data_IF_617634771241
#
_entry.id   IF_617634771241
#
_cell.length_a   1.000
_cell.length_b   1.000
_cell.length_c   1.000
_cell.angle_alpha   90.00
_cell.angle_beta   90.00
_cell.angle_gamma   90.00
#
_symmetry.space_group_name_H-M   'P 1'
#
loop_
_entity.id
_entity.type
_entity.pdbx_description
1 polymer ?
#
# COMPACT_ATOMS: atom_id res chain seq x y z
N UNK A 1 -0.14 9.93 -7.65
CA UNK A 1 0.48 9.00 -8.00
C UNK A 1 -0.27 8.02 -8.50
N UNK A 2 -0.20 7.30 -9.17
CA UNK A 2 -1.20 6.26 -9.63
C UNK A 2 -0.53 4.52 -8.84
N UNK A 3 -1.59 3.91 -7.79
CA UNK A 3 -0.64 2.84 -7.11
C UNK A 3 -1.82 1.83 -8.02
N UNK A 4 -1.43 1.02 -8.40
CA UNK A 4 -2.00 -0.16 -8.81
C UNK A 4 -1.95 -1.59 -7.65
N UNK A 5 -2.96 -2.30 -7.42
CA UNK A 5 -3.04 -3.29 -6.84
C UNK A 5 -3.80 -4.17 -7.24
N UNK A 6 -2.56 -5.62 -7.10
CA UNK A 6 -3.56 -6.68 -7.70
C UNK A 6 -3.56 -7.83 -6.81
N UNK A 7 -5.09 -8.13 -6.68
CA UNK A 7 -5.02 -9.34 -5.90
C UNK A 7 -4.57 -10.20 -6.55
N UNK A 8 -3.89 -11.70 -5.72
CA UNK A 8 -3.19 -12.50 -6.98
C UNK A 8 -3.66 -13.78 -6.25
N UNK A 9 -4.33 -13.52 -4.84
CA UNK A 9 -5.13 -14.44 -3.83
C UNK A 9 -5.07 -16.13 -4.41
N UNK A 10 -5.67 -15.73 -5.62
CA UNK A 10 -5.96 -17.58 -6.50
C UNK A 10 -4.32 -17.60 -7.39
N UNK A 11 -3.50 -17.28 -7.43
CA UNK A 11 -2.32 -17.55 -8.32
C UNK A 11 -2.22 -16.22 -9.43
N UNK A 12 -1.13 -16.01 -10.27
CA UNK A 12 -1.12 -15.26 -10.93
C UNK A 12 -0.73 -15.95 -12.75
N UNK A 13 -1.54 -15.73 -13.93
CA UNK A 13 -0.76 -16.26 -15.23
C UNK A 13 -0.45 -14.56 -15.23
N UNK A 14 0.54 -14.58 -16.84
CA UNK A 14 0.55 -13.80 -17.75
C UNK A 14 -1.08 -13.25 -18.30
N UNK A 15 -1.63 -14.00 -19.29
CA UNK A 15 -2.73 -13.88 -19.55
C UNK A 15 -3.92 -13.50 -18.60
N UNK A 16 -4.28 -13.43 -17.34
CA UNK A 16 -5.25 -12.87 -16.39
C UNK A 16 -4.51 -11.53 -15.74
N UNK A 17 -3.12 -11.24 -16.21
CA UNK A 17 -2.30 -10.36 -15.50
C UNK A 17 -2.93 -9.22 -17.11
N UNK A 18 -3.03 -9.36 -17.98
CA UNK A 18 -2.82 -8.65 -18.88
C UNK A 18 -4.35 -8.59 -18.80
N UNK A 19 -5.18 -9.30 -18.78
CA UNK A 19 -6.80 -9.36 -19.13
C UNK A 19 -7.66 -8.54 -18.21
N UNK A 20 -6.36 -8.26 -17.15
CA UNK A 20 -7.22 -7.33 -15.56
C UNK A 20 -6.44 -6.14 -15.99
N UNK A 21 -5.60 -6.16 -16.82
CA UNK A 21 -4.95 -4.19 -17.17
C UNK A 21 -5.82 -3.56 -18.14
N UNK A 22 -5.69 -4.59 -18.88
CA UNK A 22 -6.78 -4.05 -20.38
C UNK A 22 -8.40 -3.77 -19.74
N UNK A 23 -9.35 -4.30 -18.81
CA UNK A 23 -10.36 -4.52 -18.03
C UNK A 23 -10.20 -3.02 -17.34
N UNK A 24 -8.91 -3.17 -16.79
CA UNK A 24 -8.88 -1.74 -15.77
C UNK A 24 -8.86 -0.26 -17.33
N UNK A 25 -8.85 -0.47 -18.33
CA UNK A 25 -8.71 0.94 -19.18
C UNK A 25 -7.64 0.87 -19.75
N UNK A 26 -6.44 -0.07 -20.09
CA UNK A 26 -5.32 0.37 -21.03
C UNK A 26 -6.39 -0.29 -22.51
N UNK A 27 -5.51 1.37 -23.49
CA UNK A 27 -5.91 1.15 -24.74
C UNK A 27 -5.29 0.11 -25.68
N UNK A 28 -5.78 -0.97 -26.09
CA UNK A 28 -5.53 -2.17 -26.91
C UNK A 28 -4.83 -1.93 -28.09
N UNK A 29 -5.48 -0.96 -29.04
CA UNK A 29 -5.21 -0.53 -29.57
C UNK A 29 -3.93 -0.38 -29.77
N UNK A 30 -3.30 0.98 -28.84
CA UNK A 30 -2.10 1.44 -28.80
C UNK A 30 -1.41 0.54 -28.06
N UNK A 31 -1.43 -0.39 -27.72
CA UNK A 31 -1.02 -1.42 -26.97
C UNK A 31 -0.24 -2.46 -27.98
N UNK A 32 -1.18 -2.65 -28.88
CA UNK A 32 -0.75 -3.52 -30.18
C UNK A 32 -0.02 -3.03 -31.23
N UNK A 33 0.21 -1.15 -31.63
CA UNK A 33 1.22 -0.51 -32.05
C UNK A 33 2.29 -0.44 -31.39
N UNK A 34 2.67 -0.48 -29.96
CA UNK A 34 3.72 -0.46 -29.47
C UNK A 34 4.34 -1.79 -29.64
N UNK A 35 3.70 -2.41 -29.03
CA UNK A 35 4.30 -3.90 -29.77
C UNK A 35 4.66 -4.17 -30.79
N UNK A 36 3.89 -4.32 -31.82
CA UNK A 36 4.27 -4.22 -33.55
C UNK A 36 5.76 -3.22 -33.97
N UNK A 37 5.51 -2.59 -33.41
CA UNK A 37 6.79 -1.41 -33.31
C UNK A 37 7.74 -2.12 -33.33
N UNK A 38 8.13 -3.48 -32.25
CA UNK A 38 9.44 -3.73 -31.35
C UNK A 38 9.41 -5.90 -32.04
N UNK A 39 8.25 -6.43 -31.86
CA UNK A 39 8.45 -7.71 -31.83
C UNK A 39 7.41 -7.75 -33.20
N UNK A 40 7.02 -7.03 -34.25
CA UNK A 40 6.33 -7.69 -35.36
C UNK A 40 4.69 -7.49 -35.30
N UNK A 41 4.43 -8.03 -35.96
CA UNK A 41 2.64 -8.41 -36.04
C UNK A 41 2.44 -9.28 -34.87
N UNK A 42 1.78 -8.40 -33.86
CA UNK A 42 0.92 -9.03 -33.08
C UNK A 42 -1.08 -8.55 -33.00
N UNK A 43 -1.50 -9.35 -32.98
CA UNK A 43 -2.67 -9.23 -32.30
C UNK A 43 -3.01 -10.26 -30.69
N UNK A 44 -4.59 -9.36 -30.23
CA UNK A 44 -4.94 -9.17 -29.14
C UNK A 44 -6.29 -9.18 -29.20
N UNK A 45 -6.70 -10.79 -28.96
CA UNK A 45 -8.10 -10.92 -29.02
C UNK A 45 -8.95 -10.71 -27.39
N UNK A 46 -9.83 -10.26 -27.70
CA UNK A 46 -10.80 -10.18 -25.78
C UNK A 46 -11.97 -11.05 -25.96
N UNK A 47 -12.03 -11.86 -25.05
CA UNK A 47 -13.43 -12.65 -24.91
C UNK A 47 -13.90 -12.76 -23.72
N UNK A 48 -15.08 -11.20 -23.50
CA UNK A 48 -15.76 -11.28 -22.61
C UNK A 48 -16.43 -12.21 -21.60
N UNK A 49 -16.38 -12.41 -20.31
CA UNK A 49 -17.22 -13.16 -19.91
C UNK A 49 -18.12 -12.32 -18.75
N UNK A 50 -19.29 -11.81 -18.94
CA UNK A 50 -20.22 -11.00 -18.62
C UNK A 50 -20.38 -11.16 -17.15
N UNK A 51 -20.11 -10.36 -16.47
CA UNK A 51 -20.29 -10.49 -14.60
C UNK A 51 -18.68 -11.13 -14.20
N UNK A 52 -18.17 -11.81 -14.80
CA UNK A 52 -16.99 -12.50 -14.51
C UNK A 52 -15.68 -11.79 -14.47
N UNK A 53 -15.29 -10.73 -16.00
CA UNK A 53 -14.18 -10.57 -16.36
C UNK A 53 -13.69 -10.89 -17.92
N UNK A 54 -12.69 -10.40 -18.06
CA UNK A 54 -11.79 -10.72 -19.06
C UNK A 54 -10.92 -12.11 -19.20
N UNK A 55 -11.12 -12.61 -20.47
CA UNK A 55 -10.06 -13.59 -21.14
C UNK A 55 -9.38 -12.90 -22.01
N UNK A 56 -7.94 -13.05 -22.15
CA UNK A 56 -7.23 -12.18 -23.21
C UNK A 56 -6.20 -13.44 -23.91
N UNK A 57 -6.38 -13.29 -25.32
CA UNK A 57 -5.55 -14.33 -26.13
C UNK A 57 -4.52 -12.99 -27.12
N UNK A 58 -3.51 -13.42 -26.56
CA UNK A 58 -2.38 -13.24 -27.20
C UNK A 58 -1.62 -13.61 -28.05
N UNK A 59 -1.85 -13.31 -29.44
CA UNK A 59 -1.26 -14.21 -30.82
C UNK A 59 0.25 -13.64 -31.42
N UNK A 60 0.85 -14.30 -31.49
CA UNK A 60 2.42 -13.48 -31.83
C UNK A 60 2.45 -14.59 -32.94
N UNK A 61 3.07 -14.02 -34.03
CA UNK A 61 3.64 -14.37 -35.45
C UNK A 61 5.59 -15.09 -35.18
N UNK A 62 5.56 -15.26 -34.04
CA UNK A 62 7.03 -15.09 -33.19
C UNK A 62 7.78 -16.54 -33.64
N UNK A 63 8.09 -16.88 -34.75
CA UNK A 63 8.63 -18.62 -34.68
C UNK A 63 9.85 -18.78 -33.78
N UNK A 64 10.44 -17.93 -33.66
CA UNK A 64 11.92 -17.71 -32.37
C UNK A 64 11.82 -16.14 -31.85
N UNK A 65 11.70 -15.41 -30.97
CA UNK A 65 11.85 -14.25 -31.24
C UNK A 65 13.65 -14.35 -30.38
N UNK A 66 14.66 -13.46 -31.37
CA UNK A 66 15.85 -13.17 -31.64
C UNK A 66 16.02 -12.15 -30.35
N UNK A 67 15.88 -12.41 -28.92
CA UNK A 67 16.10 -11.66 -27.83
C UNK A 67 17.10 -10.44 -27.64
N UNK A 68 18.02 -10.31 -28.60
CA UNK A 68 19.11 -9.08 -28.74
C UNK A 68 18.61 -8.54 -29.66
N UNK A 69 17.83 -8.95 -31.23
CA UNK A 69 17.05 -8.26 -31.87
C UNK A 69 15.89 -7.51 -31.27
N UNK A 70 15.28 -7.78 -30.56
CA UNK A 70 13.79 -7.41 -29.58
C UNK A 70 14.63 -6.54 -28.82
N UNK A 71 15.69 -6.93 -28.10
CA UNK A 71 16.38 -5.06 -26.88
C UNK A 71 16.53 -4.48 -28.33
N UNK A 72 17.33 -4.33 -29.14
CA UNK A 72 17.55 -3.88 -29.95
C UNK A 72 16.65 -2.85 -30.74
N UNK A 73 15.29 -3.53 -30.60
CA UNK A 73 14.41 -2.48 -31.64
C UNK A 73 13.79 -1.85 -29.93
N UNK A 74 13.83 -2.25 -29.19
CA UNK A 74 13.40 -1.15 -27.81
C UNK A 74 14.24 -0.31 -27.57
N UNK A 75 15.42 -0.38 -28.01
CA UNK A 75 16.62 0.57 -27.87
C UNK A 75 16.00 1.54 -28.79
N UNK A 76 15.69 1.71 -30.01
CA UNK A 76 15.09 2.59 -30.99
C UNK A 76 13.40 3.18 -31.14
N UNK A 77 12.99 2.19 -30.23
CA UNK A 77 11.60 2.36 -30.26
C UNK A 77 10.98 4.29 -29.35
N UNK A 78 10.34 4.71 -30.12
CA UNK A 78 9.60 5.66 -29.33
C UNK A 78 9.36 5.62 -27.95
N UNK A 79 9.21 4.39 -27.52
CA UNK A 79 8.91 4.50 -25.93
C UNK A 79 9.92 5.18 -24.73
N UNK A 80 8.70 5.41 -23.84
CA UNK A 80 9.83 6.46 -22.75
C UNK A 80 11.16 5.76 -22.15
N UNK A 81 12.47 6.64 -21.53
CA UNK A 81 13.29 5.96 -21.38
C UNK A 81 13.42 4.98 -20.29
N UNK A 82 12.68 5.17 -19.51
CA UNK A 82 12.23 4.73 -18.29
C UNK A 82 12.14 3.12 -18.16
N UNK A 83 10.58 2.82 -19.47
CA UNK A 83 10.25 2.18 -19.81
C UNK A 83 10.67 1.02 -20.95
N UNK A 84 12.30 1.39 -21.29
CA UNK A 84 13.17 1.42 -22.34
C UNK A 84 13.89 0.25 -21.47
N UNK A 85 14.73 0.93 -20.51
CA UNK A 85 15.32 0.04 -19.63
C UNK A 85 14.88 -0.77 -18.76
N UNK A 86 13.47 -1.04 -18.49
CA UNK A 86 12.77 -2.25 -17.86
C UNK A 86 11.99 -3.12 -18.59
N UNK A 87 12.00 -2.81 -19.95
CA UNK A 87 12.17 -4.05 -21.11
C UNK A 87 13.39 -4.81 -21.45
N UNK A 88 14.27 -4.01 -21.36
CA UNK A 88 15.79 -4.66 -21.55
C UNK A 88 15.89 -5.31 -20.54
N UNK A 89 15.51 -4.80 -18.81
CA UNK A 89 15.75 -5.73 -18.03
C UNK A 89 15.24 -7.01 -17.84
N UNK A 90 13.64 -7.03 -17.99
CA UNK A 90 12.61 -7.90 -18.10
C UNK A 90 12.91 -8.96 -19.01
N UNK A 91 13.85 -8.76 -20.40
CA UNK A 91 14.07 -9.91 -21.38
C UNK A 91 15.21 -10.40 -21.45
N UNK A 92 16.35 -9.61 -20.30
CA UNK A 92 17.87 -10.62 -20.36
C UNK A 92 16.99 -11.49 -19.15
N UNK A 93 16.04 -11.71 -18.06
CA UNK A 93 15.66 -12.81 -16.93
C UNK A 93 14.88 -13.86 -18.47
N UNK A 94 14.10 -13.34 -18.96
CA UNK A 94 13.30 -14.13 -19.59
C UNK A 94 14.04 -15.22 -20.68
N UNK A 95 15.09 -14.67 -20.85
CA UNK A 95 16.17 -15.09 -21.78
C UNK A 95 16.57 -16.70 -20.80
N UNK A 96 15.74 -17.08 -19.90
CA UNK A 96 16.89 -18.22 -19.37
C UNK A 96 15.71 -19.81 -20.04
N UNK A 97 16.39 -20.65 -20.50
CA UNK A 97 15.95 -21.74 -21.32
C UNK A 97 14.15 -22.12 -20.44
N UNK A 98 13.78 -21.79 -19.58
CA UNK A 98 13.17 -22.33 -19.11
C UNK A 98 11.58 -21.60 -20.03
N UNK A 99 11.74 -20.49 -20.14
CA UNK A 99 10.70 -19.99 -20.87
C UNK A 99 9.97 -20.06 -21.99
N UNK A 100 10.55 -20.80 -22.74
CA UNK A 100 9.72 -20.78 -24.26
C UNK A 100 10.07 -19.79 -25.41
N UNK A 101 9.92 -20.11 -26.11
CA UNK A 101 9.87 -19.20 -27.71
C UNK A 101 8.69 -18.52 -27.72
N UNK A 102 8.24 -16.89 -27.93
CA UNK A 102 7.63 -16.05 -28.79
C UNK A 102 6.34 -15.77 -27.52
N UNK A 103 5.50 -16.60 -27.10
CA UNK A 103 3.87 -16.07 -26.58
C UNK A 103 4.65 -15.21 -25.04
N UNK A 104 5.20 -15.56 -24.36
CA UNK A 104 5.19 -15.53 -23.21
C UNK A 104 6.15 -14.06 -22.94
N UNK A 105 7.09 -13.75 -24.18
CA UNK A 105 7.52 -12.62 -24.50
C UNK A 105 7.20 -11.71 -24.54
N UNK A 106 6.16 -11.72 -25.77
CA UNK A 106 5.11 -10.62 -26.28
C UNK A 106 4.40 -10.11 -25.00
N UNK A 107 3.86 -11.25 -24.44
CA UNK A 107 2.98 -11.21 -23.27
C UNK A 107 3.55 -10.33 -22.12
N UNK A 108 4.84 -10.30 -21.93
CA UNK A 108 5.68 -9.77 -20.66
C UNK A 108 5.71 -8.07 -21.33
N UNK A 109 6.13 -8.00 -22.25
CA UNK A 109 6.61 -6.57 -22.96
C UNK A 109 4.93 -5.58 -23.09
N UNK A 110 3.68 -6.88 -23.20
CA UNK A 110 2.25 -5.95 -22.94
C UNK A 110 2.09 -5.64 -21.90
N UNK A 111 2.44 -6.16 -20.78
CA UNK A 111 2.15 -6.12 -19.47
C UNK A 111 2.63 -4.69 -18.75
N UNK A 112 4.13 -4.81 -19.71
CA UNK A 112 4.74 -3.48 -19.19
C UNK A 112 4.21 -2.41 -19.68
N UNK A 113 4.41 -2.19 -21.15
CA UNK A 113 3.36 -0.78 -21.57
C UNK A 113 2.07 -0.70 -20.90
N UNK A 114 0.72 -1.81 -20.63
CA UNK A 114 -0.18 -1.54 -20.25
C UNK A 114 0.06 -0.99 -18.76
N UNK A 115 1.17 -1.30 -17.84
CA UNK A 115 1.55 -0.75 -16.54
C UNK A 115 1.92 0.79 -16.83
N UNK A 116 2.71 0.79 -17.85
CA UNK A 116 3.22 2.63 -18.54
C UNK A 116 2.03 3.14 -19.02
N UNK A 117 1.16 2.73 -19.53
CA UNK A 117 -0.13 3.51 -20.06
C UNK A 117 -0.87 3.62 -19.16
N UNK A 118 -1.06 2.97 -17.99
CA UNK A 118 -1.97 3.46 -16.60
C UNK A 118 -0.91 4.71 -15.60
N UNK A 119 0.19 4.27 -16.23
CA UNK A 119 1.01 5.88 -15.25
C UNK A 119 1.29 5.32 -13.49
N UNK A 120 1.42 4.12 -13.55
CA UNK A 120 2.01 3.50 -12.71
C UNK A 120 2.94 3.67 -11.83
N UNK A 121 2.85 3.76 -10.36
CA UNK A 121 4.26 4.48 -9.99
C UNK A 121 4.39 4.01 -8.82
N UNK A 122 3.68 3.20 -8.23
CA UNK A 122 3.83 2.08 -7.37
C UNK A 122 2.71 0.68 -7.39
N UNK A 123 3.27 -0.55 -7.62
CA UNK A 123 2.68 -1.74 -7.98
C UNK A 123 2.57 -2.37 -6.18
N UNK A 124 1.55 -2.61 -6.01
CA UNK A 124 1.19 -3.98 -4.72
C UNK A 124 0.56 -4.48 -5.06
N UNK A 125 1.16 -6.11 -4.65
CA UNK A 125 0.88 -7.97 -4.42
C UNK A 125 -0.28 -7.54 -3.29
N UNK A 126 -1.38 -8.45 -3.34
CA UNK A 126 -2.08 -8.99 -1.88
C UNK A 126 -1.06 -10.50 -1.39
N UNK A 127 -1.40 -11.26 -0.99
CA UNK A 127 -0.60 -12.29 -0.52
C UNK A 127 -1.23 -13.27 -1.75
N UNK A 128 0.17 -13.64 -2.17
CA UNK A 128 0.34 -14.36 -3.63
C UNK A 128 -0.06 -16.42 -3.59
N UNK A 129 -1.43 -16.53 -3.70
CA UNK A 129 -1.39 -17.72 -3.59
C UNK A 129 -0.51 -18.42 -4.31
N UNK A 130 0.29 -19.42 -3.84
CA UNK A 130 1.07 -20.63 -4.41
C UNK A 130 0.42 -21.74 -4.04
N UNK A 131 0.43 -23.05 -5.10
CA UNK A 131 0.73 -24.23 -4.56
C UNK A 131 2.50 -25.15 -4.66
N UNK A 132 2.66 -25.19 -3.22
CA UNK A 132 4.26 -25.40 -3.18
C UNK A 132 5.15 -26.33 -3.91
N UNK A 133 3.72 -27.24 -4.39
CA UNK A 133 4.47 -28.96 -4.99
C UNK A 133 4.25 -28.59 -6.65
N UNK A 134 3.47 -27.10 -7.28
CA UNK A 134 3.32 -27.39 -8.52
C UNK A 134 4.50 -25.97 -8.80
N UNK A 135 5.14 -25.05 -7.95
CA UNK A 135 6.41 -24.22 -8.35
C UNK A 135 7.45 -24.81 -8.65
N UNK A 136 8.08 -25.31 -9.73
CA UNK A 136 9.69 -25.43 -9.66
C UNK A 136 10.29 -24.86 -8.96
N UNK A 137 11.80 -25.50 -8.55
CA UNK A 137 12.50 -24.96 -7.85
C UNK A 137 13.37 -24.08 -8.30
N UNK A 138 13.18 -23.71 -9.86
CA UNK A 138 14.09 -22.49 -10.22
C UNK A 138 13.05 -21.09 -9.45
N UNK A 139 11.78 -21.30 -10.18
CA UNK A 139 10.89 -20.18 -9.98
C UNK A 139 10.72 -19.97 -8.37
N UNK A 140 10.77 -20.64 -7.62
CA UNK A 140 11.03 -20.57 -6.03
C UNK A 140 11.35 -19.33 -5.78
N UNK A 141 12.70 -19.09 -5.87
CA UNK A 141 13.70 -18.09 -5.61
C UNK A 141 12.88 -16.55 -6.12
N UNK A 142 12.36 -16.38 -6.77
CA UNK A 142 11.41 -15.11 -7.40
C UNK A 142 10.53 -14.92 -5.98
N UNK A 143 10.31 -15.68 -5.27
CA UNK A 143 9.14 -15.91 -4.33
C UNK A 143 9.91 -15.06 -3.14
N UNK A 144 10.95 -14.93 -3.04
CA UNK A 144 12.07 -14.53 -1.63
C UNK A 144 11.42 -13.32 -1.61
N UNK A 145 11.26 -13.00 -0.13
CA UNK A 145 10.49 -11.65 0.18
C UNK A 145 9.13 -11.25 -0.38
N UNK A 146 8.27 -12.05 -0.54
CA UNK A 146 7.10 -11.95 -1.03
C UNK A 146 6.22 -12.80 0.08
N UNK A 147 4.95 -12.09 1.06
CA UNK A 147 4.11 -13.47 1.85
C UNK A 147 3.34 -14.37 0.84
N UNK A 148 3.26 -15.70 0.99
CA UNK A 148 2.73 -16.16 -0.12
C UNK A 148 1.73 -17.18 0.76
N UNK A 149 0.58 -17.46 0.00
CA UNK A 149 -0.36 -18.09 0.74
C UNK A 149 -0.46 -19.49 0.23
N UNK A 150 -0.26 -20.75 0.88
CA UNK A 150 -0.24 -21.90 0.29
C UNK A 150 -1.25 -22.17 0.06
N UNK A 151 -1.56 -22.88 -1.10
CA UNK A 151 -2.84 -22.85 -1.54
C UNK A 151 -3.04 -23.92 -2.69
N UNK A 152 -3.71 -25.03 -2.22
CA UNK A 152 -3.46 -26.35 -3.23
C UNK A 152 -4.13 -25.97 -4.34
N UNK A 153 -3.10 -26.70 -6.09
CA UNK A 153 -4.44 -26.02 -6.93
C UNK A 153 -4.42 -24.64 -7.23
N UNK A 154 -3.13 -23.29 -6.91
CA UNK A 154 -2.90 -22.43 -7.34
C UNK A 154 -2.29 -22.17 -8.58
N UNK A 155 -2.51 -21.68 -9.62
CA UNK A 155 -2.13 -21.40 -10.96
C UNK A 155 -1.38 -20.52 -10.84
N UNK A 156 -0.08 -20.61 -10.73
CA UNK A 156 1.30 -19.73 -10.91
C UNK A 156 2.06 -19.93 -12.16
N UNK A 157 2.10 -19.07 -12.77
CA UNK A 157 3.00 -18.84 -13.87
C UNK A 157 4.21 -18.01 -13.59
N UNK A 158 5.38 -18.75 -13.76
CA UNK A 158 7.05 -18.65 -13.22
C UNK A 158 7.08 -17.39 -14.16
N UNK A 159 6.64 -16.74 -15.26
CA UNK A 159 7.12 -15.80 -16.30
C UNK A 159 5.96 -14.60 -15.91
N UNK A 160 4.96 -15.05 -14.97
CA UNK A 160 3.89 -13.63 -14.55
C UNK A 160 4.93 -13.02 -13.39
N UNK A 161 5.45 -14.59 -12.70
CA UNK A 161 6.39 -14.22 -11.52
C UNK A 161 7.41 -13.11 -11.31
N UNK A 162 8.17 -13.58 -12.64
CA UNK A 162 9.40 -12.77 -13.04
C UNK A 162 9.09 -11.28 -13.46
N UNK A 163 8.18 -10.90 -13.85
CA UNK A 163 7.24 -9.73 -14.57
C UNK A 163 7.02 -9.12 -13.58
N UNK A 164 6.15 -9.52 -12.52
CA UNK A 164 5.87 -8.39 -11.41
C UNK A 164 6.72 -8.43 -10.72
N UNK A 165 8.26 -9.38 -10.80
CA UNK A 165 9.47 -8.81 -9.51
C UNK A 165 10.17 -7.72 -10.86
N UNK A 166 10.35 -8.09 -11.78
CA UNK A 166 11.49 -6.96 -12.50
C UNK A 166 10.71 -5.18 -12.29
N UNK A 167 9.21 -5.67 -12.19
CA UNK A 167 8.74 -3.83 -12.31
C UNK A 167 8.89 -3.65 -10.79
N UNK A 168 9.12 -4.45 -9.84
CA UNK A 168 9.44 -4.24 -8.45
C UNK A 168 8.02 -4.37 -7.43
N UNK A 169 6.98 -5.13 -7.88
CA UNK A 169 6.01 -5.33 -7.01
C UNK A 169 6.48 -5.91 -5.85
N UNK A 170 5.58 -5.85 -4.58
CA UNK A 170 5.80 -6.47 -3.17
C UNK A 170 4.78 -6.26 -3.00
N UNK A 171 4.25 -7.66 -2.10
CA UNK A 171 3.02 -7.75 -1.27
C UNK A 171 3.18 -6.91 0.30
N UNK A 172 1.60 -6.41 0.27
CA UNK A 172 1.28 -5.80 1.04
C UNK A 172 -0.16 -5.61 1.15
N UNK A 173 -0.32 -4.80 2.76
CA UNK A 173 -1.94 -4.62 2.88
C UNK A 173 -2.20 -3.68 2.07
N UNK A 174 -3.96 -3.80 1.40
CA UNK A 174 -5.10 -3.26 0.60
C UNK A 174 -4.50 -1.42 1.00
N UNK A 175 -3.77 -0.41 0.33
CA UNK A 175 -3.68 0.85 0.83
C UNK A 175 -5.16 1.40 0.80
N UNK A 176 -4.98 2.09 1.73
CA UNK A 176 -5.86 2.97 1.53
C UNK A 176 -5.63 3.75 0.56
N UNK A 177 -7.46 4.10 -0.63
CA UNK A 177 -7.25 4.63 -2.10
C UNK A 177 -7.97 5.06 -2.50
N UNK A 178 -7.81 6.18 -3.57
CA UNK A 178 -9.75 6.38 -4.29
C UNK A 178 -9.54 5.87 -5.41
N UNK A 179 -10.28 4.19 -5.95
CA UNK A 179 -10.44 3.38 -6.94
C UNK A 179 -10.61 4.51 -8.48
N UNK A 180 -9.87 4.89 -8.97
CA UNK A 180 -9.89 5.51 -10.64
C UNK A 180 -10.57 3.98 -11.22
N UNK A 181 -9.98 3.12 -11.18
CA UNK A 181 -10.32 2.06 -12.20
C UNK A 181 -10.13 0.88 -11.72
N UNK A 182 -10.84 -0.44 -11.97
CA UNK A 182 -10.77 -1.97 -11.89
C UNK A 182 -10.92 -2.64 -12.72
N UNK A 183 -10.11 -3.86 -13.17
CA UNK A 183 -10.13 -4.88 -14.04
C UNK A 183 -10.49 -6.27 -13.26
N UNK A 184 -10.80 -7.43 -13.87
CA UNK A 184 -10.80 -8.82 -13.82
C UNK A 184 -10.15 -9.18 -15.02
N UNK A 185 -9.15 -10.41 -14.80
CA UNK A 185 -8.42 -11.53 -15.62
C UNK A 185 -8.56 -12.51 -15.37
N UNK A 186 -9.52 -13.52 -16.29
CA UNK A 186 -9.69 -14.90 -15.80
C UNK A 186 -8.97 -16.04 -16.19
N UNK A 187 -8.86 -16.94 -15.59
CA UNK A 187 -8.24 -18.37 -15.36
C UNK A 187 -9.29 -19.55 -16.25
N UNK A 188 -9.58 -18.80 -17.59
CA UNK A 188 -10.52 -19.28 -18.32
C UNK A 188 -11.43 -19.34 -17.53
N UNK A 189 -12.87 -19.88 -17.32
CA UNK A 189 -14.14 -19.38 -16.96
C UNK A 189 -14.00 -19.05 -15.10
N UNK A 190 -12.33 -19.26 -14.76
CA UNK A 190 -12.88 -18.70 -13.33
C UNK A 190 -12.16 -17.48 -12.99
N UNK A 191 -12.59 -16.81 -11.43
CA UNK A 191 -11.74 -15.50 -11.06
C UNK A 191 -9.94 -16.07 -11.05
N UNK A 192 -9.51 -14.97 -11.63
CA UNK A 192 -7.83 -14.82 -11.59
C UNK A 192 -7.88 -13.87 -10.85
N UNK A 193 -6.92 -12.94 -11.59
CA UNK A 193 -6.29 -12.04 -11.19
C UNK A 193 -7.30 -10.61 -11.18
N UNK A 194 -7.54 -9.64 -9.97
CA UNK A 194 -7.88 -8.57 -10.24
C UNK A 194 -7.04 -7.34 -9.99
N UNK A 195 -7.60 -6.35 -10.68
CA UNK A 195 -6.69 -5.02 -10.45
C UNK A 195 -7.61 -4.16 -9.85
N UNK A 196 -6.72 -3.05 -9.00
CA UNK A 196 -7.19 -1.43 -9.12
C UNK A 196 -6.12 -0.66 -8.85
N UNK A 197 -6.74 -0.01 -9.81
CA UNK A 197 -5.85 1.17 -10.01
C UNK A 197 -6.31 2.44 -9.35
N UNK A 198 -5.28 2.89 -8.32
CA UNK A 198 -6.12 4.06 -8.07
C UNK A 198 -5.30 5.32 -7.63
N UNK A 199 -5.89 6.29 -6.74
CA UNK A 199 -4.64 7.32 -6.15
C UNK A 199 -4.41 6.97 -4.34
N UNK A 200 -3.16 6.93 -3.78
CA UNK A 200 -3.35 6.77 -2.39
C UNK A 200 -4.22 7.56 -1.59
N UNK A 201 -4.40 7.87 -1.15
CA UNK A 201 -5.02 8.64 -0.01
C UNK A 201 -4.26 8.61 1.10
N UNK A 202 -3.90 9.97 1.28
CA UNK A 202 -3.47 9.72 3.10
C UNK A 202 -4.13 9.26 3.82
N UNK A 203 -4.01 8.58 4.49
CA UNK A 203 -5.04 7.82 5.90
C UNK A 203 -5.95 9.36 6.47
N UNK A 204 -6.76 9.29 6.07
CA UNK A 204 -7.74 10.03 6.19
C UNK A 204 -8.45 9.94 7.88
N UNK A 205 -8.58 11.22 8.46
CA UNK A 205 -8.80 11.37 10.07
C UNK A 205 -10.07 10.69 10.43
N UNK A 206 -10.57 10.21 8.96
CA UNK A 206 -12.35 9.59 9.44
C UNK A 206 -12.09 8.08 8.62
N UNK A 207 -10.85 7.55 9.03
CA UNK A 207 -10.83 5.84 8.63
C UNK A 207 -11.25 4.71 10.05
N UNK A 208 -11.64 4.01 9.70
CA UNK A 208 -11.63 2.94 11.19
C UNK A 208 -10.99 3.29 11.71
N UNK A 209 -10.73 2.62 13.29
CA UNK A 209 -9.38 2.67 14.30
C UNK A 209 -9.71 1.48 14.75
N UNK A 210 -8.80 0.67 15.00
CA UNK A 210 -8.62 -0.83 15.78
C UNK A 210 -8.85 0.11 17.38
N UNK A 211 -9.76 -0.55 18.71
CA UNK A 211 -9.55 -0.37 19.98
C UNK A 211 -9.35 -1.86 20.19
N UNK A 212 -8.14 -2.02 20.75
CA UNK A 212 -7.11 -2.86 21.85
C UNK A 212 -7.37 -2.51 23.24
N UNK A 213 -8.53 -3.80 23.74
CA UNK A 213 -8.82 -3.23 25.59
C UNK A 213 -8.31 -4.86 25.71
N UNK A 214 -7.34 -4.55 27.01
CA UNK A 214 -6.90 -6.16 27.84
C UNK A 214 -7.07 -5.31 28.96
N UNK A 215 -7.12 -6.17 30.10
CA UNK A 215 -6.78 -6.02 31.82
C UNK A 215 -5.44 -6.51 32.10
N UNK A 216 -4.91 -6.16 32.85
CA UNK A 216 -3.80 -6.36 33.75
C UNK A 216 -4.44 -7.13 35.11
N UNK A 217 -3.56 -8.24 35.73
CA UNK A 217 -4.31 -8.37 36.67
C UNK A 217 -3.89 -8.22 38.30
N UNK A 218 -4.95 -8.31 38.58
CA UNK A 218 -4.59 -7.62 40.09
C UNK A 218 -3.17 -7.92 40.51
N UNK A 219 -2.79 -7.04 41.48
CA UNK A 219 -1.01 -7.12 41.97
C UNK A 219 -0.19 -7.27 40.59
N UNK A 220 -0.30 -6.77 39.58
CA UNK A 220 0.11 -6.73 38.55
C UNK A 220 1.14 -5.63 38.63
N UNK A 221 3.23 -5.57 39.41
CA UNK A 221 3.57 -4.84 39.48
C UNK A 221 4.56 -3.78 38.78
N UNK A 222 4.03 -4.21 37.03
CA UNK A 222 4.99 -3.59 36.34
C UNK A 222 4.76 -2.39 36.33
N UNK A 223 5.91 -1.72 35.61
CA UNK A 223 5.90 -0.27 34.62
C UNK A 223 4.87 0.27 34.13
N UNK A 224 3.58 0.82 34.41
CA UNK A 224 2.92 1.65 33.98
C UNK A 224 3.40 2.54 32.51
N UNK A 225 4.15 3.34 32.77
CA UNK A 225 4.62 4.07 32.11
C UNK A 225 5.88 3.67 30.86
N UNK A 226 5.90 2.54 31.02
CA UNK A 226 7.09 1.46 30.49
C UNK A 226 6.16 0.57 29.60
N UNK A 227 5.19 -0.05 29.93
CA UNK A 227 4.18 -0.05 29.11
C UNK A 227 3.84 0.29 27.78
N UNK A 228 2.76 1.84 28.51
CA UNK A 228 2.64 2.53 27.89
C UNK A 228 3.87 3.34 26.20
N UNK A 229 5.10 3.09 26.82
CA UNK A 229 6.25 3.41 25.72
C UNK A 229 6.07 2.00 24.81
N UNK A 230 6.44 1.10 25.51
CA UNK A 230 6.23 -0.17 24.74
C UNK A 230 5.08 0.17 23.48
N UNK A 231 3.76 0.25 23.70
CA UNK A 231 2.60 -0.03 22.75
C UNK A 231 2.76 1.32 22.29
N UNK A 232 3.40 2.67 22.14
CA UNK A 232 3.46 3.83 21.59
C UNK A 232 4.63 3.37 20.33
N UNK A 233 5.37 2.44 20.82
CA UNK A 233 6.48 2.54 19.82
C UNK A 233 6.16 1.00 19.23
N UNK A 234 4.68 -0.04 19.38
CA UNK A 234 4.69 -0.58 18.38
C UNK A 234 3.46 0.04 17.36
N UNK A 235 3.05 1.34 17.43
CA UNK A 235 2.40 1.87 16.82
C UNK A 235 0.82 2.36 17.67
N UNK A 236 0.59 2.20 18.49
CA UNK A 236 -0.30 2.53 19.39
C UNK A 236 -0.35 4.32 19.09
N UNK A 237 -1.61 4.92 18.39
CA UNK A 237 -1.65 6.20 18.66
C UNK A 237 -1.83 7.02 19.62
N UNK A 238 -2.63 6.07 20.69
CA UNK A 238 -3.27 6.88 21.81
C UNK A 238 -3.27 5.39 23.15
N UNK A 239 -3.11 5.40 24.07
CA UNK A 239 -2.96 4.35 25.57
C UNK A 239 -3.72 5.00 26.62
N UNK A 240 -4.83 4.59 26.40
CA UNK A 240 -5.45 4.76 27.74
C UNK A 240 -5.51 3.85 28.84
N UNK A 241 -5.63 4.16 30.40
CA UNK A 241 -5.36 3.36 31.27
C UNK A 241 -6.51 3.58 32.34
N UNK A 242 -7.69 2.73 32.29
CA UNK A 242 -8.27 2.94 33.31
C UNK A 242 -8.32 2.46 34.49
N UNK A 243 -9.12 3.33 35.38
CA UNK A 243 -8.41 3.10 36.90
C UNK A 243 -9.30 1.71 37.74
N UNK A 244 -8.56 1.02 38.35
CA UNK A 244 -9.14 -0.24 38.95
C UNK A 244 -10.36 -0.54 39.00
N UNK A 245 -11.20 -1.46 38.42
CA UNK A 245 -12.63 -1.56 38.84
C UNK A 245 -13.09 -2.22 39.83
N UNK A 246 -13.83 -2.34 40.62
CA UNK A 246 -14.39 -3.07 42.14
C UNK A 246 -13.62 -4.17 41.87
N UNK A 247 -13.41 -5.06 41.13
CA UNK A 247 -13.07 -6.45 41.34
C UNK A 247 -11.41 -6.50 41.38
N UNK A 248 -10.63 -5.48 41.26
CA UNK A 248 -9.24 -5.25 41.24
C UNK A 248 -8.50 -5.67 39.39
N UNK A 249 -7.28 -4.87 39.46
CA UNK A 249 -6.95 -5.11 37.99
C UNK A 249 -7.44 -3.85 37.11
N UNK A 250 -6.42 -3.36 35.93
CA UNK A 250 -6.03 -2.05 35.28
C UNK A 250 -6.82 -2.72 34.29
N UNK A 251 -7.36 -1.53 33.79
CA UNK A 251 -8.06 -1.69 32.19
C UNK A 251 -7.10 -1.06 31.35
N UNK A 252 -6.85 -1.50 30.10
CA UNK A 252 -6.56 -0.57 28.91
C UNK A 252 -6.66 -0.48 27.79
N UNK A 253 -7.40 0.67 27.30
CA UNK A 253 -7.14 0.82 25.70
C UNK A 253 -6.62 1.28 25.05
N UNK A 254 -6.11 0.58 24.07
CA UNK A 254 -5.12 1.40 22.97
C UNK A 254 -5.82 1.54 21.97
N UNK A 255 -5.86 2.82 21.05
CA UNK A 255 -6.39 2.88 19.84
C UNK A 255 -5.07 3.07 18.71
N UNK A 256 -5.11 2.62 17.63
CA UNK A 256 -4.19 2.37 16.31
C UNK A 256 -4.64 2.29 15.31
N UNK A 257 -4.37 2.61 14.29
CA UNK A 257 -4.03 1.89 12.34
C UNK A 257 -4.38 0.83 13.18
N UNK A 258 -6.03 0.43 11.85
CA UNK A 258 -5.69 -1.41 11.73
C UNK A 258 -4.21 -1.74 11.18
N UNK A 259 -3.25 -1.01 10.40
CA UNK A 259 -2.32 -1.84 10.07
C UNK A 259 -1.12 -1.98 11.04
N UNK A 260 -1.39 -1.20 12.49
CA UNK A 260 -0.55 -1.82 13.50
C UNK A 260 -1.50 -2.85 14.77
N UNK A 261 -2.22 -3.29 14.42
CA UNK A 261 -3.14 -4.19 15.37
C UNK A 261 -2.57 -5.29 15.65
N UNK A 262 -1.67 -6.17 14.73
CA UNK A 262 -1.60 -7.62 14.75
C UNK A 262 -0.27 -7.14 16.05
N UNK A 263 1.21 -6.15 15.23
CA UNK A 263 2.14 -5.88 16.12
C UNK A 263 1.48 -5.61 17.56
N UNK A 264 0.40 -4.77 17.89
CA UNK A 264 -0.07 -4.21 19.17
C UNK A 264 -0.58 -5.46 20.31
N UNK A 265 -0.83 -6.29 19.44
CA UNK A 265 -1.67 -7.54 20.02
C UNK A 265 -0.52 -8.59 20.11
N UNK A 266 0.52 -8.78 19.69
CA UNK A 266 1.72 -9.28 20.09
C UNK A 266 2.53 -8.34 21.16
N UNK A 267 2.79 -6.96 21.19
CA UNK A 267 3.38 -6.61 22.27
C UNK A 267 2.54 -6.97 23.34
N UNK A 268 1.29 -6.63 23.38
CA UNK A 268 0.61 -7.08 24.34
C UNK A 268 0.54 -8.48 25.13
N UNK A 269 0.52 -9.53 24.27
CA UNK A 269 0.76 -10.90 25.01
C UNK A 269 2.23 -11.14 25.07
N UNK A 270 3.15 -10.97 24.21
CA UNK A 270 4.30 -11.50 24.82
C UNK A 270 5.15 -10.66 25.64
N UNK A 271 5.01 -9.53 25.73
CA UNK A 271 5.93 -8.53 26.32
C UNK A 271 5.36 -8.42 27.24
N UNK A 272 4.60 -7.99 27.37
CA UNK A 272 3.41 -7.45 28.35
C UNK A 272 2.64 -8.47 29.42
N UNK A 273 2.51 -9.77 28.62
CA UNK A 273 2.43 -10.64 29.11
C UNK A 273 0.35 -11.09 30.07
N UNK A 274 -0.07 -10.39 28.77
CA UNK A 274 -1.46 -9.94 29.57
C UNK A 274 -2.08 -11.41 28.52
N UNK A 275 -3.34 -11.82 29.51
CA UNK A 275 -4.24 -13.12 29.16
C UNK A 275 -5.25 -13.05 27.84
N UNK A 276 -5.41 -11.66 27.53
CA UNK A 276 -5.99 -11.65 26.59
C UNK A 276 -6.47 -10.35 26.13
N UNK A 277 -6.82 -10.43 24.75
CA UNK A 277 -6.59 -8.95 23.92
C UNK A 277 -7.67 -8.93 23.52
N UNK A 278 -8.99 -8.05 23.53
CA UNK A 278 -10.26 -7.48 22.78
C UNK A 278 -9.96 -6.80 21.98
N UNK A 279 -10.24 -6.57 20.41
CA UNK A 279 -10.37 -6.13 19.58
C UNK A 279 -11.50 -5.65 18.64
N UNK A 280 -12.26 -3.76 19.14
CA UNK A 280 -13.12 -3.53 18.39
C UNK A 280 -13.02 -2.76 17.24
N UNK A 281 -12.96 -2.64 16.12
CA UNK A 281 -13.13 -1.72 14.88
C UNK A 281 -14.04 -0.51 15.00
N UNK A 282 -13.77 0.85 14.91
CA UNK A 282 -14.77 1.92 15.39
C UNK A 282 -14.49 2.67 14.16
N UNK A 283 -15.54 3.55 13.81
CA UNK A 283 -15.32 4.22 12.85
C UNK A 283 -14.89 5.83 13.32
N UNK A 284 -14.24 6.74 13.17
CA UNK A 284 -13.87 7.84 13.67
C UNK A 284 -14.15 8.83 12.80
N UNK A 285 -14.79 9.49 12.85
CA UNK A 285 -14.66 11.32 12.47
C UNK A 285 -14.33 12.14 12.87
N UNK A 286 -12.93 12.49 12.75
CA UNK A 286 -11.74 13.69 13.16
C UNK A 286 -12.28 14.63 12.21
N UNK A 287 -12.17 15.79 13.07
CA UNK A 287 -11.80 17.60 12.21
C UNK A 287 -10.40 17.31 11.80
N UNK A 288 -10.58 18.11 10.61
CA UNK A 288 -9.21 17.98 9.71
C UNK A 288 -8.51 19.02 11.11
N UNK A 289 -7.12 19.14 11.31
CA UNK A 289 -6.76 20.27 11.94
C UNK A 289 -5.10 20.18 11.04
N UNK A 290 -4.58 21.47 10.40
CA UNK A 290 -3.59 21.69 9.77
C UNK A 290 -2.50 21.77 11.13
N UNK A 291 -1.10 21.41 11.36
CA UNK A 291 -0.10 21.48 12.76
C UNK A 291 0.31 23.00 12.11
N UNK A 292 0.29 23.90 12.97
CA UNK A 292 1.33 25.28 13.03
C UNK A 292 2.32 25.39 13.59
N UNK A 293 3.07 25.56 13.85
CA UNK A 293 4.31 25.95 14.62
C UNK A 293 4.15 27.55 14.77
N UNK A 294 4.50 28.11 16.15
CA UNK A 294 4.89 29.56 15.79
C UNK A 294 5.52 29.80 17.21
N UNK A 295 5.67 31.12 16.82
CA UNK A 295 7.38 31.30 18.07
C UNK A 295 6.63 32.26 18.79
N UNK A 296 7.10 31.73 20.41
CA UNK A 296 7.04 32.50 21.46
C UNK A 296 7.93 32.78 22.10
N UNK A 297 8.47 33.76 23.36
CA UNK A 297 9.12 34.21 24.00
C UNK A 297 9.65 32.67 25.24
N UNK A 298 10.89 32.54 24.28
CA UNK A 298 11.71 31.50 25.58
C UNK A 298 11.24 30.20 24.40
N UNK A 299 10.57 29.66 23.22
CA UNK A 299 10.50 28.76 22.40
C UNK A 299 9.73 28.84 21.36
N UNK A 300 9.07 27.81 21.07
CA UNK A 300 8.22 27.68 19.62
C UNK A 300 7.25 26.54 20.20
N UNK A 301 5.89 27.00 19.98
CA UNK A 301 4.48 25.94 20.83
C UNK A 301 3.83 25.20 18.98
N UNK A 302 3.61 24.29 19.28
CA UNK A 302 2.84 23.82 17.98
C UNK A 302 1.14 23.98 18.06
N UNK A 303 0.26 24.19 17.66
CA UNK A 303 -0.73 24.56 17.17
C UNK A 303 -1.69 23.35 16.31
N UNK A 304 -3.09 22.97 16.73
CA UNK A 304 -3.88 22.19 16.03
C UNK A 304 -4.50 23.39 15.19
N UNK A 305 -5.24 24.01 13.81
CA UNK A 305 -5.69 24.88 13.55
C UNK A 305 -6.95 23.98 12.70
N UNK A 306 -7.57 24.51 13.26
CA UNK A 306 -9.30 23.81 12.36
C UNK A 306 -9.68 24.80 11.54
N UNK A 307 -9.98 24.60 10.34
CA UNK A 307 -10.83 25.60 9.23
C UNK A 307 -11.81 24.68 8.47
N UNK A 308 -12.87 25.76 8.42
CA UNK A 308 -13.88 24.91 8.10
C UNK A 308 -14.35 26.40 6.58
N UNK A 309 -14.60 26.01 5.24
CA UNK A 309 -13.98 26.51 4.21
C UNK A 309 -13.12 27.44 3.91
N UNK A 310 -11.33 27.01 4.37
CA UNK A 310 -10.71 28.04 4.42
C UNK A 310 -10.54 28.60 5.69
N UNK A 311 -11.41 28.86 6.49
CA UNK A 311 -11.46 30.21 7.52
C UNK A 311 -10.96 29.11 8.71
N UNK A 312 -10.02 30.16 9.61
CA UNK A 312 -9.36 29.21 10.82
C UNK A 312 -10.81 29.49 11.53
N UNK A 313 -11.19 28.50 12.20
CA UNK A 313 -12.59 28.33 13.35
C UNK A 313 -12.29 28.09 14.45
N UNK A 314 -10.40 27.36 14.59
CA UNK A 314 -10.27 27.01 15.93
C UNK A 314 -9.16 26.89 16.41
N UNK A 315 -8.21 27.26 16.93
CA UNK A 315 -6.96 26.99 17.37
C UNK A 315 -7.00 26.32 18.62
N UNK A 316 -6.19 25.20 18.61
CA UNK A 316 -5.41 24.44 19.99
C UNK A 316 -4.25 24.09 20.00
N UNK A 317 -3.51 24.89 20.98
CA UNK A 317 -1.86 25.17 21.34
C UNK A 317 -1.77 23.47 21.89
N UNK A 318 -0.58 23.11 21.50
CA UNK A 318 -0.06 21.69 22.26
C UNK A 318 0.24 22.43 23.98
N UNK A 319 -0.55 21.35 24.79
CA UNK A 319 -0.22 21.79 26.25
C UNK A 319 1.41 21.54 26.59
N UNK A 320 1.92 19.96 26.30
CA UNK A 320 3.22 19.62 26.42
C UNK A 320 4.46 20.64 26.34
N UNK A 321 4.42 21.67 24.94
CA UNK A 321 5.19 22.64 24.11
C UNK A 321 4.99 23.87 25.17
N UNK A 322 3.38 24.09 25.46
CA UNK A 322 3.26 25.08 26.20
C UNK A 322 4.07 24.82 27.05
N UNK A 323 3.73 23.91 28.31
CA UNK A 323 4.40 23.53 29.83
C UNK A 323 6.36 23.76 29.85
N UNK A 324 6.96 23.58 28.57
CA UNK A 324 8.12 23.31 28.03
C UNK A 324 8.57 24.74 28.32
N UNK A 325 8.33 25.75 27.15
CA UNK A 325 8.46 27.09 27.12
C UNK A 325 8.27 27.72 28.45
N UNK A 326 7.20 27.41 29.84
CA UNK A 326 6.34 28.24 30.27
C UNK A 326 7.92 27.71 31.71
N UNK A 327 8.07 26.77 31.61
CA UNK A 327 9.28 26.35 32.54
C UNK A 327 10.73 26.91 32.53
N UNK A 328 10.91 27.48 31.32
CA UNK A 328 11.94 27.70 30.44
C UNK A 328 11.69 29.60 31.08
N UNK A 329 11.19 30.50 30.46
CA UNK A 329 11.02 31.73 30.84
C UNK A 329 9.99 31.96 32.22
N UNK A 330 9.99 30.88 32.56
CA UNK A 330 8.87 31.79 34.42
C UNK A 330 7.68 32.17 34.20
N UNK A 331 7.24 32.06 32.88
CA UNK A 331 5.63 32.35 32.50
C UNK A 331 4.96 31.54 33.17
N UNK A 332 3.59 32.03 33.22
CA UNK A 332 2.41 30.92 33.37
C UNK A 332 2.29 30.08 32.46
N UNK A 333 1.97 28.90 31.92
CA UNK A 333 1.64 27.78 30.80
C UNK A 333 0.41 28.65 30.15
N UNK A 334 -0.72 29.26 30.99
CA UNK A 334 -1.79 30.60 30.23
C UNK A 334 -1.70 31.11 29.38
N UNK A 335 -0.24 31.72 30.44
CA UNK A 335 -0.04 32.90 29.19
C UNK A 335 0.98 32.63 28.16
N UNK A 336 1.30 31.43 28.08
CA UNK A 336 1.81 30.91 27.02
C UNK A 336 0.98 30.52 26.21
N UNK A 337 0.06 29.80 26.33
CA UNK A 337 -1.32 29.22 25.77
C UNK A 337 -1.67 30.41 24.74
N UNK A 338 -1.61 31.73 25.94
CA UNK A 338 -2.54 32.62 24.76
C UNK A 338 -1.48 33.38 23.62
N UNK A 339 -0.09 33.24 24.24
CA UNK A 339 1.15 34.13 23.22
C UNK A 339 0.79 32.84 21.97
N UNK A 340 0.68 31.96 21.98
CA UNK A 340 0.81 31.12 20.83
C UNK A 340 -0.49 31.12 19.98
N UNK A 341 -1.56 31.52 20.45
CA UNK A 341 -3.28 31.78 20.06
C UNK A 341 -2.80 32.96 18.77
N UNK A 342 -2.66 34.06 19.80
CA UNK A 342 -2.21 35.45 19.35
C UNK A 342 -1.17 35.25 18.37
N UNK A 343 -0.08 34.90 18.64
CA UNK A 343 1.08 34.53 17.05
C UNK A 343 0.37 34.04 15.77
N UNK A 344 -0.52 32.72 16.01
CA UNK A 344 -0.96 32.05 15.19
C UNK A 344 -2.21 33.02 14.37
N UNK A 345 -2.63 34.08 15.19
CA UNK A 345 -4.01 35.05 14.50
C UNK A 345 -3.40 35.86 13.60
N UNK A 346 -2.18 36.14 14.12
CA UNK A 346 -1.25 37.45 13.06
C UNK A 346 -0.81 36.66 11.62
N UNK A 347 -0.56 35.42 11.73
CA UNK A 347 -0.16 34.64 10.71
C UNK A 347 -1.11 34.53 10.25
N UNK A 348 -2.16 34.22 10.59
CA UNK A 348 -3.19 33.88 9.55
C UNK A 348 -3.57 34.65 8.80
N UNK A 349 -3.77 36.38 9.36
CA UNK A 349 -4.14 37.43 9.06
C UNK A 349 -3.33 37.91 7.83
N UNK A 350 -1.90 37.28 7.64
CA UNK A 350 -1.33 37.71 6.93
C UNK A 350 -1.35 36.98 5.30
N UNK A 351 -1.86 35.67 5.28
CA UNK A 351 -1.79 34.97 4.46
C UNK A 351 -3.51 35.18 3.64
N UNK A 352 -4.35 35.64 4.19
CA UNK A 352 -5.37 36.10 3.88
C UNK A 352 -5.51 37.19 3.06
#
# INVERSE_FOLDING_TARGET
MNTLVLDVSRGVTLDALLAALVDAGVDTDRLVEDLASVVGPVSIRLEPYPALGLNIVCEAHLARPDIPDIVRAIRRSPWQGSLRAHAARLLMGLHAPVFGPGRPVVQALAILLAIGQLGVTRLVLTSLAVDPLAVPAWGARWLQGWDVLPVSGAIVDPAALWVLRSMGARTGDFPTMRILASGSGLFGPVDGVRAWLGSEVAAHPRGPVAVLETALPPGWGGDLARVRKACLAAGAEEVFVHPPAPRGGIRMALRCDPAHEQGLRDCLIEDIGVMGVRTTWVQRDAVEAERLSVPTPGGSVRLAVHREGGTAVRLVPELCDALEVARETGHSVQTILRLAVDAALHRAALVG
#
